data_IF_075455160962
#
_entry.id   IF_075455160962
#
_cell.length_a   1.000
_cell.length_b   1.000
_cell.length_c   1.000
_cell.angle_alpha   90.00
_cell.angle_beta   90.00
_cell.angle_gamma   90.00
#
_symmetry.space_group_name_H-M   'P 1'
#
loop_
_entity.id
_entity.type
_entity.pdbx_description
1 polymer ?
#
# COMPACT_ATOMS: atom_id res chain seq x y z
N UNK A 1 -14.51 -0.67 17.35
CA UNK A 1 -14.52 -1.58 15.86
C UNK A 1 -12.96 -1.49 15.84
N UNK A 2 -12.82 -2.54 15.53
CA UNK A 2 -11.27 -2.63 14.97
C UNK A 2 -11.08 -3.08 13.42
N UNK A 3 -11.15 -2.29 12.22
CA UNK A 3 -10.88 -3.02 11.03
C UNK A 3 -10.13 -4.37 10.55
N UNK A 4 -10.76 -5.08 9.69
CA UNK A 4 -9.99 -5.97 8.59
C UNK A 4 -9.73 -5.41 7.06
N UNK A 5 -8.94 -5.02 6.80
CA UNK A 5 -8.81 -4.60 5.62
C UNK A 5 -8.18 -5.46 4.01
N UNK A 6 -9.21 -6.14 3.91
CA UNK A 6 -9.02 -6.94 2.53
C UNK A 6 -9.18 -6.15 1.30
N UNK A 7 -7.84 -6.64 1.00
CA UNK A 7 -7.66 -6.21 -0.61
C UNK A 7 -8.75 -6.28 -1.70
N UNK A 8 -9.24 -7.68 -1.70
CA UNK A 8 -10.14 -8.50 -2.54
C UNK A 8 -10.94 -9.28 -1.24
N UNK A 9 -11.91 -9.92 -1.66
CA UNK A 9 -12.80 -11.28 -1.06
C UNK A 9 -13.23 -11.75 -1.88
N UNK A 10 -13.42 -13.53 -1.84
CA UNK A 10 -14.25 -14.14 -3.15
C UNK A 10 -15.19 -13.33 -4.09
N UNK A 11 -16.25 -12.52 -3.07
CA UNK A 11 -17.44 -11.64 -3.98
C UNK A 11 -16.97 -10.27 -4.25
N UNK A 12 -15.51 -9.31 -4.13
CA UNK A 12 -14.99 -8.10 -4.17
C UNK A 12 -13.71 -8.35 -5.02
N UNK A 13 -14.32 -7.89 -5.93
CA UNK A 13 -12.65 -7.27 -7.30
C UNK A 13 -13.50 -5.92 -7.75
N UNK A 14 -13.19 -5.06 -7.11
CA UNK A 14 -13.36 -3.66 -7.16
C UNK A 14 -13.27 -3.31 -8.30
N UNK A 15 -13.50 -1.80 -8.77
CA UNK A 15 -13.57 -1.71 -10.76
C UNK A 15 -12.10 -0.82 -10.35
N UNK A 16 -11.22 -0.65 -9.59
CA UNK A 16 -10.21 -0.02 -9.46
C UNK A 16 -8.93 -1.18 -10.01
N UNK A 17 -9.92 -2.33 -9.37
CA UNK A 17 -8.00 -3.37 -9.40
C UNK A 17 -8.87 -3.78 -11.19
N UNK A 18 -9.77 -3.69 -11.86
CA UNK A 18 -9.73 -4.09 -12.91
C UNK A 18 -9.71 -3.49 -13.72
N UNK A 19 -9.17 -1.76 -14.15
CA UNK A 19 -8.90 -1.11 -14.89
C UNK A 19 -7.45 -0.83 -14.86
N UNK A 20 -7.20 -0.92 -13.45
CA UNK A 20 -6.01 -0.42 -12.85
C UNK A 20 -4.52 -1.09 -12.93
N UNK A 21 -4.73 -2.53 -13.69
CA UNK A 21 -4.27 -4.01 -13.87
C UNK A 21 -2.83 -3.69 -12.69
N UNK A 22 -1.60 -4.49 -12.80
CA UNK A 22 -0.78 -4.87 -11.75
C UNK A 22 -0.63 -3.36 -10.42
N UNK A 23 -0.26 -2.39 -11.20
CA UNK A 23 0.10 -1.27 -10.46
C UNK A 23 -1.00 -0.82 -9.14
N UNK A 24 -2.29 -1.06 -9.53
CA UNK A 24 -3.45 -1.12 -8.62
C UNK A 24 -3.37 -1.97 -7.43
N UNK A 25 -3.24 -3.17 -8.09
CA UNK A 25 -3.12 -4.26 -6.70
C UNK A 25 -1.88 -4.18 -6.15
N UNK A 26 -0.72 -3.21 -6.50
CA UNK A 26 0.43 -3.06 -5.40
C UNK A 26 -0.25 -2.06 -5.01
N UNK A 27 -0.70 -0.67 -5.41
CA UNK A 27 -1.19 0.40 -4.55
C UNK A 27 -2.12 0.08 -3.06
N UNK A 28 -2.82 -1.03 -3.76
CA UNK A 28 -4.00 -1.51 -2.43
C UNK A 28 -3.55 -2.29 -1.65
N UNK A 29 -2.78 -3.30 -1.80
CA UNK A 29 -1.41 -3.90 -1.28
C UNK A 29 -0.99 -2.52 0.39
N UNK A 30 -0.16 -1.85 -0.59
CA UNK A 30 0.29 -0.96 0.35
C UNK A 30 -0.13 -0.17 1.31
N UNK A 31 -1.74 0.31 0.93
CA UNK A 31 -2.84 0.76 1.51
C UNK A 31 -3.51 0.52 2.31
N UNK A 32 -3.59 -1.14 2.67
CA UNK A 32 -4.25 -2.01 3.00
C UNK A 32 -3.15 -2.71 4.56
N UNK A 33 -2.26 -2.58 3.94
CA UNK A 33 -0.90 -3.15 4.84
C UNK A 33 -0.49 -1.96 5.52
N UNK A 34 -0.60 -0.97 5.65
CA UNK A 34 0.08 0.27 6.17
C UNK A 34 -1.07 1.31 7.13
N UNK A 35 -2.49 1.37 6.26
CA UNK A 35 -3.43 2.03 6.58
C UNK A 35 -4.06 1.05 8.42
N UNK A 36 -4.53 -0.37 8.14
CA UNK A 36 -4.74 -0.89 8.99
C UNK A 36 -3.98 -2.11 9.90
N UNK A 37 -3.79 -2.23 10.93
CA UNK A 37 -3.09 -3.22 11.90
C UNK A 37 -3.74 -4.52 11.65
N UNK A 38 -4.79 -4.75 11.17
CA UNK A 38 -4.88 -5.71 10.28
C UNK A 38 -5.56 -6.01 8.92
N UNK A 39 -5.14 -6.26 7.98
CA UNK A 39 -5.01 -6.77 6.24
C UNK A 39 -5.40 -7.84 6.11
N UNK A 40 -5.81 -8.74 4.74
CA UNK A 40 -6.24 -9.75 4.58
C UNK A 40 -5.86 -9.77 2.95
N UNK A 41 -5.70 -10.78 2.30
CA UNK A 41 -5.90 -11.14 0.84
C UNK A 41 -5.84 -12.09 0.48
N UNK A 42 -7.23 -12.37 -0.66
CA UNK A 42 -7.82 -13.58 -0.97
C UNK A 42 -6.98 -13.80 -2.15
N UNK A 43 -6.89 -15.30 -2.12
CA UNK A 43 -5.76 -16.36 -2.81
C UNK A 43 -5.92 -15.77 -4.81
N UNK A 44 -5.02 -15.56 -5.53
CA UNK A 44 -5.24 -14.94 -6.60
C UNK A 44 -4.89 -13.46 -7.03
N UNK A 45 -4.67 -12.62 -5.58
CA UNK A 45 -4.75 -10.96 -5.90
C UNK A 45 -2.91 -11.39 -6.52
N UNK A 46 -2.39 -11.98 -5.93
CA UNK A 46 -1.07 -11.95 -6.08
C UNK A 46 -0.74 -12.36 -7.65
N UNK A 47 -1.16 -13.08 -7.96
CA UNK A 47 -1.12 -12.76 -9.34
C UNK A 47 -2.12 -12.06 -10.27
N UNK A 48 -2.45 -11.18 -9.65
CA UNK A 48 -3.36 -9.88 -10.28
C UNK A 48 -4.41 -10.34 -10.84
N UNK A 49 -5.63 -11.48 -10.74
CA UNK A 49 -6.07 -11.60 -11.51
C UNK A 49 -7.76 -10.42 -11.40
N UNK A 50 -7.91 -10.35 -12.64
CA UNK A 50 -9.10 -9.04 -12.60
C UNK A 50 -9.91 -8.82 -13.27
N UNK A 51 -10.18 -10.06 -14.50
CA UNK A 51 -11.53 -10.11 -14.85
C UNK A 51 -12.67 -10.19 -14.52
N UNK A 52 -13.60 -9.26 -14.40
CA UNK A 52 -14.78 -9.19 -13.60
C UNK A 52 -15.99 -10.17 -14.59
N UNK A 53 -16.99 -11.00 -14.00
CA UNK A 53 -17.97 -11.73 -14.47
C UNK A 53 -18.76 -11.03 -15.86
N UNK A 54 -19.01 -9.25 -15.61
CA UNK A 54 -19.59 -8.53 -16.41
C UNK A 54 -18.96 -7.22 -16.33
N UNK A 55 -19.49 -6.36 -16.73
CA UNK A 55 -18.63 -4.86 -16.93
C UNK A 55 -19.67 -4.27 -15.64
N UNK A 56 -19.06 -3.49 -14.73
CA UNK A 56 -20.08 -3.02 -13.86
C UNK A 56 -20.26 -3.96 -12.35
N UNK A 57 -19.86 -5.10 -12.49
CA UNK A 57 -20.19 -6.23 -11.43
C UNK A 57 -18.39 -6.10 -10.69
N UNK A 58 -18.43 -6.77 -9.58
CA UNK A 58 -17.34 -6.59 -8.26
C UNK A 58 -17.29 -8.26 -8.76
N UNK A 59 -17.91 -9.42 -9.23
CA UNK A 59 -17.38 -10.59 -9.49
C UNK A 59 -16.46 -10.84 -10.30
N UNK A 60 -15.54 -11.97 -9.85
CA UNK A 60 -14.59 -12.96 -10.60
C UNK A 60 -15.26 -13.56 -11.52
N UNK A 61 -14.27 -13.27 -13.11
CA UNK A 61 -14.71 -14.55 -13.86
C UNK A 61 -14.58 -15.35 -13.38
N UNK A 62 -15.23 -17.12 -14.27
CA UNK A 62 -14.98 -18.15 -13.32
C UNK A 62 -14.84 -18.39 -12.28
N UNK A 63 -15.73 -17.69 -10.89
CA UNK A 63 -15.10 -17.29 -9.49
C UNK A 63 -15.45 -18.74 -9.17
N UNK A 64 -13.76 -19.06 -8.36
CA UNK A 64 -13.36 -20.33 -7.61
C UNK A 64 -14.63 -20.46 -6.39
N UNK A 65 -15.57 -19.51 -5.64
CA UNK A 65 -16.61 -20.45 -5.26
C UNK A 65 -17.79 -21.24 -6.03
N UNK A 66 -17.37 -21.59 -7.31
CA UNK A 66 -18.65 -22.44 -8.00
C UNK A 66 -17.67 -23.44 -9.09
N UNK A 67 -15.68 -23.48 -9.12
CA UNK A 67 -15.03 -24.24 -9.70
C UNK A 67 -14.13 -24.46 -9.15
N UNK A 68 -13.48 -25.15 -9.28
CA UNK A 68 -12.09 -25.71 -8.95
C UNK A 68 -10.83 -24.70 -9.48
N UNK A 69 -10.23 -23.78 -9.13
CA UNK A 69 -9.00 -22.63 -9.69
C UNK A 69 -7.38 -22.77 -9.17
N UNK A 70 -7.11 -24.26 -10.04
CA UNK A 70 -5.31 -24.35 -9.97
C UNK A 70 -5.03 -23.14 -10.17
N UNK A 71 -3.42 -22.73 -9.63
CA UNK A 71 -2.81 -21.68 -10.04
C UNK A 71 -1.40 -21.98 -9.92
N UNK A 72 -0.24 -22.10 -10.84
CA UNK A 72 0.68 -22.51 -11.07
C UNK A 72 1.55 -21.35 -10.17
N UNK A 73 1.52 -20.73 -9.05
CA UNK A 73 2.59 -19.83 -8.45
C UNK A 73 3.88 -19.74 -8.74
N UNK A 74 4.69 -21.37 -8.81
CA UNK A 74 6.08 -21.13 -8.90
C UNK A 74 6.34 -20.94 -10.38
N UNK A 75 5.15 -20.73 -11.50
CA UNK A 75 5.85 -20.23 -12.68
C UNK A 75 5.36 -18.87 -12.56
N UNK A 76 4.43 -18.38 -12.25
CA UNK A 76 4.36 -16.97 -11.97
C UNK A 76 5.07 -16.30 -11.22
N UNK A 77 5.73 -16.81 -9.94
CA UNK A 77 6.98 -16.24 -9.32
C UNK A 77 8.17 -16.53 -10.42
N UNK A 78 8.49 -17.10 -11.08
CA UNK A 78 9.60 -17.42 -11.78
C UNK A 78 9.85 -16.35 -13.03
N UNK A 79 8.79 -15.87 -13.70
CA UNK A 79 7.90 -15.22 -14.73
C UNK A 79 8.06 -13.71 -13.64
N UNK A 80 7.88 -13.91 -13.22
CA UNK A 80 8.05 -12.15 -12.38
C UNK A 80 7.03 -11.24 -12.08
N UNK A 81 5.76 -12.83 -12.87
CA UNK A 81 4.40 -11.88 -13.12
C UNK A 81 3.40 -11.81 -11.83
N UNK A 82 4.18 -12.77 -10.83
CA UNK A 82 3.98 -12.11 -9.15
C UNK A 82 3.69 -11.10 -8.35
N UNK A 83 3.47 -10.44 -7.24
CA UNK A 83 3.40 -9.73 -6.51
C UNK A 83 4.00 -10.24 -5.18
N UNK A 84 3.83 -10.93 -4.91
CA UNK A 84 3.86 -11.86 -3.57
C UNK A 84 5.75 -11.38 -3.06
N UNK A 85 6.18 -11.34 -4.02
CA UNK A 85 7.39 -10.60 -3.63
C UNK A 85 7.44 -8.84 -2.87
N UNK A 86 6.31 -8.38 -2.97
CA UNK A 86 6.07 -7.16 -2.03
C UNK A 86 5.01 -7.58 -1.28
N UNK A 87 4.28 -8.49 -0.88
CA UNK A 87 3.42 -8.79 -0.51
C UNK A 87 4.46 -9.24 0.95
N UNK A 88 5.30 -9.97 0.22
CA UNK A 88 6.07 -10.25 1.84
C UNK A 88 6.63 -9.45 2.37
N UNK A 89 7.49 -8.55 1.06
CA UNK A 89 7.97 -7.16 1.95
C UNK A 89 7.20 -6.51 3.02
N UNK A 90 6.12 -6.13 2.40
CA UNK A 90 5.30 -5.33 2.92
C UNK A 90 4.73 -6.23 5.10
N UNK A 91 4.71 -7.41 4.67
CA UNK A 91 4.30 -7.85 6.15
C UNK A 91 5.60 -8.10 7.04
N UNK A 92 6.92 -8.07 6.15
CA UNK A 92 8.14 -7.88 7.18
C UNK A 92 8.56 -6.64 7.54
N UNK A 93 8.22 -5.78 6.73
CA UNK A 93 8.07 -4.10 7.56
C UNK A 93 7.06 -4.02 8.66
N UNK A 94 5.90 -4.42 8.02
CA UNK A 94 4.84 -4.54 9.24
C UNK A 94 5.30 -5.19 10.91
N UNK A 95 6.21 -6.24 10.58
CA UNK A 95 6.67 -6.87 11.62
C UNK A 95 7.98 -6.03 12.46
N UNK A 96 8.43 -5.68 11.37
CA UNK A 96 9.55 -4.56 12.24
C UNK A 96 9.00 -2.83 12.95
N UNK A 97 8.12 -2.62 12.40
CA UNK A 97 7.61 -1.34 12.56
C UNK A 97 6.18 -1.59 13.74
N UNK A 98 6.36 -1.00 14.63
CA UNK A 98 5.39 -1.20 16.01
C UNK A 98 4.21 -0.14 15.63
N UNK A 99 4.77 0.66 14.73
CA UNK A 99 3.72 1.88 14.10
C UNK A 99 2.79 1.42 13.47
N UNK A 100 2.83 0.33 12.81
CA UNK A 100 2.26 -0.48 11.76
C UNK A 100 1.01 -1.34 12.59
N UNK A 101 1.11 -1.21 13.74
CA UNK A 101 -0.05 -2.50 14.87
C UNK A 101 -0.97 -1.52 15.80
N UNK A 102 -1.13 -0.22 15.10
CA UNK A 102 -1.54 0.35 15.88
C UNK A 102 -2.73 1.43 15.41
N UNK A 103 -3.86 1.60 15.31
CA UNK A 103 -4.84 2.15 14.26
C UNK A 103 -5.06 3.81 14.85
N UNK A 104 -5.09 4.39 16.01
CA UNK A 104 -5.09 5.80 16.51
C UNK A 104 -4.37 6.76 15.79
N UNK A 105 -3.15 6.16 15.95
CA UNK A 105 -1.97 6.71 15.50
C UNK A 105 -1.64 7.50 13.91
N UNK A 106 -2.40 7.22 12.92
CA UNK A 106 -2.66 7.89 11.91
C UNK A 106 -2.79 9.17 11.47
N UNK A 107 -2.14 9.99 11.17
CA UNK A 107 -2.24 11.29 10.50
C UNK A 107 -1.44 11.63 8.68
N UNK A 108 -2.49 12.39 8.82
CA UNK A 108 -2.53 12.69 7.07
C UNK A 108 -1.50 13.55 6.81
N UNK A 109 -0.52 13.86 5.90
CA UNK A 109 -0.45 15.02 5.63
C UNK A 109 -1.05 15.39 4.25
N UNK A 110 -0.22 16.96 4.54
CA UNK A 110 -1.29 17.50 2.70
C UNK A 110 0.36 17.12 2.00
N UNK A 111 -0.43 17.59 0.68
CA UNK A 111 -0.04 17.13 -0.63
C UNK A 111 -0.46 18.51 -1.92
N UNK A 112 0.57 18.41 -2.53
CA UNK A 112 -0.15 19.25 -3.76
C UNK A 112 -0.66 18.93 -5.29
N UNK A 113 -0.63 17.73 -5.19
CA UNK A 113 -1.43 16.75 -6.03
C UNK A 113 -2.56 15.50 -5.58
N UNK A 114 -3.51 15.45 -6.06
CA UNK A 114 -4.86 14.90 -5.70
C UNK A 114 -4.67 13.23 -6.18
N UNK A 115 -3.58 12.90 -6.43
CA UNK A 115 -3.33 11.45 -7.14
C UNK A 115 -1.86 11.00 -6.08
N UNK A 116 -1.85 11.90 -5.22
CA UNK A 116 -0.65 11.43 -4.54
C UNK A 116 -1.23 11.87 -2.97
N UNK A 117 -1.29 10.76 -2.02
CA UNK A 117 -1.57 10.51 -0.39
C UNK A 117 -0.51 10.46 0.19
N UNK A 118 -0.44 11.32 1.12
CA UNK A 118 0.84 10.71 2.29
C UNK A 118 -0.05 10.87 3.70
N UNK A 119 0.99 10.03 4.37
CA UNK A 119 0.25 9.93 5.92
C UNK A 119 1.32 9.20 6.96
N UNK A 120 1.63 9.67 8.22
CA UNK A 120 2.49 8.66 9.20
C UNK A 120 1.47 8.13 10.26
N UNK A 121 2.24 7.14 10.68
CA UNK A 121 1.79 6.30 11.64
C UNK A 121 3.18 7.08 13.08
N UNK A 122 3.00 6.73 14.24
CA UNK A 122 3.87 6.88 15.47
C UNK A 122 3.72 6.45 16.53
N UNK A 123 4.45 5.38 16.79
CA UNK A 123 4.73 5.03 18.24
C UNK A 123 4.97 5.71 19.54
N UNK A 124 4.13 6.57 20.60
CA UNK A 124 5.25 7.17 21.84
C UNK A 124 6.05 6.06 22.99
N UNK A 125 5.98 4.54 22.35
CA UNK A 125 6.13 3.26 23.06
C UNK A 125 7.58 2.91 22.90
N UNK A 126 8.07 3.73 21.59
CA UNK A 126 9.37 3.03 20.97
C UNK A 126 10.03 4.30 20.42
N UNK A 127 9.24 5.11 19.97
CA UNK A 127 9.21 6.15 19.35
C UNK A 127 9.12 5.69 17.33
N UNK A 128 8.63 4.47 17.42
CA UNK A 128 8.38 4.54 15.95
C UNK A 128 7.98 4.82 14.89
N UNK A 129 8.47 5.60 13.63
CA UNK A 129 7.48 6.65 13.15
C UNK A 129 7.79 5.96 11.39
N UNK A 130 6.92 6.17 10.72
CA UNK A 130 6.49 5.32 9.28
C UNK A 130 5.95 6.24 8.60
N UNK A 131 6.40 7.06 7.52
CA UNK A 131 5.90 7.84 6.32
C UNK A 131 5.27 6.93 5.59
N UNK A 132 4.51 6.89 4.80
CA UNK A 132 4.16 6.67 3.70
C UNK A 132 3.51 7.55 2.60
N UNK A 133 4.31 7.31 1.61
CA UNK A 133 3.58 8.29 0.41
C UNK A 133 2.95 7.25 -0.37
N UNK A 134 2.14 7.61 -1.26
CA UNK A 134 1.05 6.82 -2.39
C UNK A 134 1.08 7.60 -3.71
N UNK A 135 1.28 6.81 -4.70
CA UNK A 135 0.43 7.42 -6.00
C UNK A 135 -0.64 6.38 -6.41
N UNK A 136 -1.86 7.46 -6.09
CA UNK A 136 -3.66 6.34 -6.43
C UNK A 136 -3.46 6.54 -7.65
N UNK A 137 -2.77 6.90 -8.83
CA UNK A 137 -3.16 6.88 -10.22
C UNK A 137 -1.96 5.49 -10.63
N UNK A 138 -2.52 4.54 -11.20
CA UNK A 138 -2.72 3.38 -11.15
C UNK A 138 -1.46 3.66 -13.11
N UNK A 139 -1.76 4.77 -13.55
CA UNK A 139 -1.74 4.59 -15.09
C UNK A 139 0.07 5.52 -15.49
N UNK A 140 -0.10 6.45 -14.58
CA UNK A 140 0.68 7.41 -14.53
C UNK A 140 1.71 7.68 -13.62
N UNK A 141 2.85 8.10 -13.72
CA UNK A 141 3.74 8.96 -12.87
C UNK A 141 3.14 9.96 -12.32
N UNK A 142 3.08 10.00 -10.78
CA UNK A 142 2.94 11.41 -10.66
C UNK A 142 4.02 11.84 -9.43
N UNK A 143 4.43 12.95 -9.63
CA UNK A 143 5.22 13.94 -8.86
C UNK A 143 4.18 15.06 -7.96
N UNK A 144 4.77 15.38 -6.84
CA UNK A 144 4.23 15.99 -5.75
C UNK A 144 5.22 16.25 -4.55
N UNK A 145 5.02 17.67 -4.09
CA UNK A 145 5.47 18.27 -2.74
C UNK A 145 4.96 17.55 -1.71
N UNK A 146 5.49 16.89 -0.64
CA UNK A 146 4.66 16.19 0.85
C UNK A 146 5.32 17.27 1.66
N UNK A 147 4.23 17.89 2.33
CA UNK A 147 4.37 18.57 3.38
C UNK A 147 3.93 18.21 4.68
N UNK A 148 4.53 17.67 5.37
CA UNK A 148 5.02 17.22 6.73
C UNK A 148 4.40 18.06 7.44
N UNK A 149 3.65 17.59 8.90
CA UNK A 149 3.37 18.16 10.18
C UNK A 149 3.99 17.60 10.70
N UNK A 150 5.46 18.48 10.95
CA UNK A 150 6.94 18.19 11.73
C UNK A 150 6.47 17.96 13.36
N UNK A 151 5.62 18.63 13.67
CA UNK A 151 5.44 18.56 15.53
C UNK A 151 4.39 17.23 15.70
N UNK A 152 3.25 16.74 14.67
CA UNK A 152 2.69 15.35 14.35
C UNK A 152 4.20 13.98 14.46
N UNK A 153 5.23 14.65 13.87
CA UNK A 153 6.34 13.01 13.74
C UNK A 153 7.40 13.82 15.04
N UNK A 154 6.79 14.41 15.42
CA UNK A 154 7.89 14.63 16.88
C UNK A 154 8.92 15.58 16.95
N UNK A 155 8.79 16.56 15.77
CA UNK A 155 10.02 17.57 15.32
C UNK A 155 9.76 18.25 15.19
N UNK A 156 10.93 19.26 15.25
CA UNK A 156 10.87 20.72 14.84
C UNK A 156 10.59 20.85 14.00
N UNK A 157 9.97 22.54 13.30
CA UNK A 157 9.59 22.67 11.93
C UNK A 157 10.93 22.91 10.67
N UNK A 158 12.04 23.14 11.65
CA UNK A 158 13.23 23.51 11.08
C UNK A 158 14.35 22.06 11.41
N UNK A 159 14.00 20.70 11.74
CA UNK A 159 14.82 19.85 11.39
C UNK A 159 14.48 18.81 10.31
N UNK A 160 15.58 18.09 9.71
CA UNK A 160 15.55 17.46 8.29
C UNK A 160 16.10 15.89 8.91
N UNK A 161 15.85 15.19 8.54
CA UNK A 161 15.89 13.95 9.44
C UNK A 161 15.96 12.91 8.32
N UNK A 162 16.97 12.07 8.56
CA UNK A 162 17.54 10.54 7.49
C UNK A 162 16.01 9.90 7.54
N UNK A 163 15.48 9.63 6.27
CA UNK A 163 14.17 8.68 6.09
C UNK A 163 14.81 7.07 4.74
N UNK A 164 15.09 6.26 5.80
CA UNK A 164 14.84 4.80 4.64
C UNK A 164 13.08 4.42 4.01
N UNK A 165 13.77 4.50 2.70
CA UNK A 165 12.46 3.47 1.78
C UNK A 165 12.50 2.12 2.52
N UNK A 166 11.97 1.66 2.91
CA UNK A 166 11.92 0.17 3.18
C UNK A 166 11.61 -0.67 2.32
N UNK A 167 10.87 -0.48 1.24
CA UNK A 167 10.99 -1.14 0.09
C UNK A 167 11.88 -1.37 -0.99
N UNK A 168 13.00 0.41 -1.67
CA UNK A 168 14.08 0.27 -1.71
C UNK A 168 15.14 0.06 -1.09
N UNK A 169 15.12 0.46 0.13
CA UNK A 169 16.57 0.81 0.89
C UNK A 169 16.94 1.96 0.74
N UNK A 170 16.74 2.77 -0.36
CA UNK A 170 17.20 4.09 -0.27
C UNK A 170 17.03 5.08 0.85
N UNK A 171 17.80 5.87 0.80
CA UNK A 171 17.99 7.06 2.08
C UNK A 171 17.70 8.43 1.87
N UNK A 172 16.85 8.88 2.25
CA UNK A 172 16.92 10.30 1.98
C UNK A 172 16.97 11.08 3.28
N UNK A 173 16.98 12.49 2.88
CA UNK A 173 16.83 13.48 3.88
C UNK A 173 15.51 14.51 3.54
N UNK A 174 14.78 14.24 5.05
CA UNK A 174 13.32 14.42 4.11
C UNK A 174 13.61 15.87 5.75
N UNK A 175 12.74 17.03 5.59
CA UNK A 175 11.84 18.17 6.19
C UNK A 175 10.89 18.21 6.29
N UNK A 176 9.99 19.80 6.22
CA UNK A 176 9.05 20.00 6.14
C UNK A 176 8.10 19.76 4.90
N UNK A 177 9.36 20.19 3.56
CA UNK A 177 8.57 19.77 2.04
C UNK A 177 9.34 19.42 1.60
N UNK A 178 9.26 18.08 0.66
CA UNK A 178 9.54 17.29 0.19
C UNK A 178 9.08 16.75 -1.49
N UNK A 179 9.84 16.73 -2.37
CA UNK A 179 9.92 16.44 -3.60
C UNK A 179 9.56 14.68 -3.60
N UNK A 180 8.79 14.31 -4.36
CA UNK A 180 8.75 12.97 -4.76
C UNK A 180 8.11 12.68 -6.04
N UNK A 181 8.69 11.56 -6.74
CA UNK A 181 8.12 10.97 -7.99
C UNK A 181 7.97 9.82 -8.14
N UNK A 182 6.54 9.20 -8.25
CA UNK A 182 6.36 7.67 -8.04
C UNK A 182 5.66 7.79 -9.44
N UNK A 183 6.42 6.13 -10.16
CA UNK A 183 6.28 5.60 -11.44
C UNK A 183 5.16 4.59 -11.25
#
# INVERSE_FOLDING_TARGET
MRPNFFVNTPDILHAYLQRGGRPAFEVRAVLAATLSPTWGVYSGYELCENVPLREGGEEYLDSEKYQLRPRDWEAAEREGRSIAPLIAKLNAVRRRHSALHRLRNLHFHHTDNDAVIAYSKRTSADADTVVVVVNLDPHHTQEATVSLDMPRLGLDWHETVPVRDELTGVIYHWGRANYVRLT
#
